data_IF_116048927856
#
_entry.id   IF_116048927856
#
_cell.length_a   1.000
_cell.length_b   1.000
_cell.length_c   1.000
_cell.angle_alpha   90.00
_cell.angle_beta   90.00
_cell.angle_gamma   90.00
#
_symmetry.space_group_name_H-M   'P 1'
#
loop_
_entity.id
_entity.type
_entity.pdbx_description
1 polymer ?
#
# COMPACT_ATOMS: atom_id res chain seq x y z
N UNK A 1 5.77 -12.61 -25.30
CA UNK A 1 5.69 -11.89 -23.96
C UNK A 1 6.80 -11.93 -23.71
N UNK A 2 7.33 -10.51 -22.51
CA UNK A 2 8.63 -10.06 -21.72
C UNK A 2 9.07 -11.25 -21.60
N UNK A 3 10.18 -12.13 -21.40
CA UNK A 3 10.89 -13.18 -20.88
C UNK A 3 11.82 -12.53 -19.58
N UNK A 4 11.30 -11.40 -18.58
CA UNK A 4 11.64 -10.55 -17.26
C UNK A 4 10.81 -10.83 -16.25
N UNK A 5 11.25 -10.59 -15.16
CA UNK A 5 10.14 -10.69 -14.22
C UNK A 5 9.63 -9.12 -13.87
N UNK A 6 8.45 -9.16 -13.83
CA UNK A 6 7.67 -7.71 -13.52
C UNK A 6 8.61 -6.80 -12.90
N UNK A 7 8.75 -5.23 -13.16
CA UNK A 7 8.93 -4.11 -12.53
C UNK A 7 6.95 -3.95 -11.52
N UNK A 8 7.71 -3.70 -10.23
CA UNK A 8 6.64 -3.74 -9.39
C UNK A 8 6.91 -2.44 -8.92
N UNK A 9 5.37 -1.90 -9.20
CA UNK A 9 5.35 -0.07 -8.42
C UNK A 9 3.99 -0.10 -7.56
N UNK A 10 4.29 0.63 -6.23
CA UNK A 10 3.31 0.11 -5.19
C UNK A 10 2.97 1.72 -4.88
N UNK A 11 2.03 2.02 -4.85
CA UNK A 11 1.57 3.67 -4.76
C UNK A 11 1.17 3.85 -3.42
N UNK A 12 1.02 4.27 -2.28
CA UNK A 12 0.66 4.00 -1.05
C UNK A 12 0.16 5.52 -0.73
N UNK A 13 -1.31 6.32 -1.11
CA UNK A 13 -1.95 7.22 -0.22
C UNK A 13 -1.53 7.20 1.17
N UNK A 14 -1.77 8.52 1.73
CA UNK A 14 -2.27 8.85 3.44
C UNK A 14 -3.59 9.45 3.42
N UNK A 15 -4.63 9.34 4.14
CA UNK A 15 -5.82 9.97 4.15
C UNK A 15 -6.58 9.79 3.10
N UNK A 16 -6.08 9.23 2.00
CA UNK A 16 -7.07 9.52 1.14
C UNK A 16 -7.96 8.47 1.22
N UNK A 17 -9.08 8.90 0.92
CA UNK A 17 -10.44 7.97 0.90
C UNK A 17 -11.33 7.57 -0.59
N UNK A 18 -12.02 6.80 -0.54
CA UNK A 18 -12.64 6.36 -1.85
C UNK A 18 -13.04 7.66 -2.62
N UNK A 19 -14.00 8.58 -1.83
CA UNK A 19 -14.26 9.68 -2.51
C UNK A 19 -13.48 10.80 -2.97
N UNK A 20 -12.29 9.96 -2.92
CA UNK A 20 -11.47 11.18 -3.25
C UNK A 20 -10.66 11.02 -4.74
N UNK A 21 -10.64 9.47 -5.06
CA UNK A 21 -10.44 8.74 -6.53
C UNK A 21 -11.82 8.94 -7.60
N UNK A 22 -11.52 9.56 -8.73
CA UNK A 22 -12.61 9.49 -9.45
C UNK A 22 -13.21 8.44 -10.17
N UNK A 23 -11.98 7.42 -10.22
CA UNK A 23 -12.19 6.11 -10.81
C UNK A 23 -13.93 5.37 -10.01
N UNK A 24 -13.24 5.95 -8.59
CA UNK A 24 -14.53 5.24 -7.94
C UNK A 24 -15.88 5.84 -7.58
N UNK A 25 -15.46 7.23 -7.57
CA UNK A 25 -17.10 7.87 -7.39
C UNK A 25 -17.87 8.84 -8.73
N UNK A 26 -16.81 8.37 -9.38
CA UNK A 26 -17.38 8.68 -11.27
C UNK A 26 -18.51 10.03 -11.25
N UNK A 27 -17.46 11.03 -10.85
CA UNK A 27 -17.46 12.59 -11.19
C UNK A 27 -18.59 13.14 -10.09
N UNK A 28 -19.20 12.00 -9.40
CA UNK A 28 -20.29 13.00 -7.93
C UNK A 28 -19.55 13.93 -6.99
N UNK A 29 -18.21 13.54 -7.01
CA UNK A 29 -17.24 14.89 -6.04
C UNK A 29 -16.84 15.72 -6.73
N UNK A 30 -16.63 15.86 -8.30
CA UNK A 30 -16.26 16.85 -8.83
C UNK A 30 -14.80 17.07 -9.01
N UNK A 31 -14.07 16.18 -8.17
CA UNK A 31 -12.28 15.91 -8.43
C UNK A 31 -12.21 14.91 -9.39
N UNK A 32 -11.32 14.84 -9.76
CA UNK A 32 -10.76 14.30 -11.05
C UNK A 32 -9.23 13.92 -10.89
N UNK A 33 -8.74 12.43 -10.82
CA UNK A 33 -7.52 11.64 -10.98
C UNK A 33 -7.25 10.91 -12.12
N UNK A 34 -6.92 11.70 -13.14
CA UNK A 34 -6.84 11.20 -14.38
C UNK A 34 -5.91 9.65 -14.50
N UNK A 35 -4.58 10.04 -13.93
CA UNK A 35 -3.64 9.05 -14.06
C UNK A 35 -3.84 7.60 -13.25
N UNK A 36 -5.26 7.82 -12.06
CA UNK A 36 -5.33 6.46 -10.94
C UNK A 36 -6.08 5.74 -11.66
N UNK A 37 -6.66 6.55 -12.40
CA UNK A 37 -8.14 6.08 -13.03
C UNK A 37 -7.16 5.83 -14.95
N UNK A 38 -6.93 6.54 -15.03
CA UNK A 38 -5.99 5.52 -16.14
C UNK A 38 -5.56 3.72 -15.62
N UNK A 39 -4.83 3.62 -14.36
CA UNK A 39 -4.46 2.22 -13.53
C UNK A 39 -5.53 1.41 -14.01
N UNK A 40 -6.72 2.26 -13.11
CA UNK A 40 -8.31 1.48 -12.97
C UNK A 40 -8.59 1.11 -14.58
N UNK A 41 -8.62 1.78 -15.03
CA UNK A 41 -9.37 1.48 -16.95
C UNK A 41 -7.85 0.01 -17.48
N UNK A 42 -6.84 0.34 -17.15
CA UNK A 42 -5.93 -0.83 -17.99
C UNK A 42 -5.93 -2.26 -16.85
N UNK A 43 -6.56 -2.28 -15.90
CA UNK A 43 -6.27 -3.18 -14.68
C UNK A 43 -7.54 -3.10 -14.01
N UNK A 44 -7.15 -3.91 -12.58
CA UNK A 44 -8.63 -4.34 -12.00
C UNK A 44 -8.26 -3.06 -11.15
N UNK A 45 -9.98 -2.69 -10.55
CA UNK A 45 -10.69 -2.17 -9.84
C UNK A 45 -11.42 -2.92 -8.57
N UNK A 46 -10.87 -2.91 -7.59
CA UNK A 46 -11.84 -3.64 -6.43
C UNK A 46 -12.56 -2.69 -6.02
N UNK A 47 -13.79 -3.09 -5.94
CA UNK A 47 -14.52 -2.37 -5.17
C UNK A 47 -14.99 -3.13 -3.06
N UNK A 48 -14.51 -3.77 -2.66
CA UNK A 48 -14.08 -4.07 -1.59
C UNK A 48 -13.31 -4.39 -1.34
N UNK A 49 -12.31 -3.45 -0.96
CA UNK A 49 -10.64 -3.60 -0.55
C UNK A 49 -10.91 -2.67 0.88
N UNK A 50 -10.09 -3.53 2.15
CA UNK A 50 -10.11 -2.53 3.39
C UNK A 50 -8.53 -2.78 4.08
N UNK A 51 -8.13 -1.65 4.28
CA UNK A 51 -7.01 -1.55 4.78
C UNK A 51 -6.94 -1.66 6.21
N UNK A 52 -6.17 -1.15 7.27
CA UNK A 52 -5.46 -0.87 8.23
C UNK A 52 -6.58 0.20 9.34
N UNK A 53 -6.67 0.49 10.42
CA UNK A 53 -7.23 1.47 10.72
C UNK A 53 -6.95 2.64 10.90
N UNK A 54 -5.02 2.62 10.54
CA UNK A 54 -4.22 3.94 10.86
C UNK A 54 -3.39 3.56 9.64
N UNK A 55 -2.18 4.48 9.66
CA UNK A 55 -1.26 4.38 8.62
C UNK A 55 0.04 3.50 8.74
N UNK A 56 0.41 3.88 10.18
CA UNK A 56 0.84 3.02 10.74
C UNK A 56 0.89 1.33 10.48
N UNK A 57 -0.15 1.04 10.80
CA UNK A 57 -1.05 -0.31 11.45
C UNK A 57 -0.75 -0.90 9.58
N UNK A 58 -1.59 -0.11 8.85
CA UNK A 58 -1.86 -0.09 7.10
C UNK A 58 -0.02 0.15 6.41
N UNK A 59 0.16 0.55 6.72
CA UNK A 59 2.19 0.78 6.05
C UNK A 59 2.59 -1.10 6.97
N UNK A 60 2.72 -0.93 7.81
CA UNK A 60 3.22 -1.78 8.62
C UNK A 60 2.56 -3.91 8.16
N UNK A 61 0.94 -3.58 8.27
CA UNK A 61 0.24 -4.73 7.29
C UNK A 61 0.78 -5.20 6.16
N UNK A 62 0.69 -3.70 4.62
CA UNK A 62 1.31 -4.13 3.84
C UNK A 62 2.84 -4.64 3.41
N UNK A 63 3.80 -3.61 3.82
CA UNK A 63 5.23 -4.57 3.94
C UNK A 63 5.34 -5.43 4.60
N UNK A 64 5.32 -5.92 5.45
CA UNK A 64 5.42 -6.82 6.21
C UNK A 64 4.45 -8.11 6.16
N UNK A 65 2.83 -8.07 5.42
CA UNK A 65 1.96 -8.93 5.10
C UNK A 65 1.34 -9.77 6.14
N UNK A 66 1.77 -8.99 7.37
CA UNK A 66 1.32 -9.62 8.56
C UNK A 66 0.46 -8.65 9.30
N UNK A 67 -0.91 -9.43 10.14
CA UNK A 67 -1.89 -8.66 10.80
C UNK A 67 -1.09 -7.45 12.09
N UNK A 68 -1.49 -6.17 12.54
CA UNK A 68 -0.70 -5.28 13.14
C UNK A 68 -0.50 -5.74 14.71
N UNK A 69 -1.27 -6.59 14.63
CA UNK A 69 -1.48 -7.45 16.10
C UNK A 69 -0.04 -8.34 16.01
N UNK A 70 0.32 -8.92 15.28
CA UNK A 70 1.45 -9.61 14.99
C UNK A 70 2.95 -8.96 14.87
N UNK A 71 2.52 -7.59 14.70
CA UNK A 71 3.80 -6.39 14.51
C UNK A 71 3.72 -5.79 15.75
N UNK A 72 2.84 -5.53 16.42
CA UNK A 72 2.75 -4.62 17.40
C UNK A 72 2.37 -3.21 17.20
N UNK A 73 2.15 -3.21 16.19
CA UNK A 73 1.85 -1.65 15.39
C UNK A 73 0.35 -1.31 14.96
N UNK A 74 -0.15 -1.05 15.91
CA UNK A 74 -1.98 -0.84 16.43
C UNK A 74 -2.09 0.69 16.22
N UNK A 75 -1.22 1.69 16.14
CA UNK A 75 -1.25 2.80 16.66
C UNK A 75 -0.67 3.64 16.05
N UNK A 76 -0.99 4.70 15.62
CA UNK A 76 0.11 6.06 15.06
C UNK A 76 1.34 6.37 15.76
N UNK A 77 2.44 5.77 15.05
CA UNK A 77 3.61 6.46 15.70
C UNK A 77 3.88 7.76 15.72
N UNK A 78 3.76 8.29 16.84
CA UNK A 78 4.30 9.65 17.25
C UNK A 78 6.14 10.13 16.84
N UNK A 79 5.90 10.96 16.44
CA UNK A 79 7.54 11.51 15.96
C UNK A 79 8.54 11.30 17.65
N UNK A 80 9.27 10.62 17.63
CA UNK A 80 10.18 9.98 18.94
C UNK A 80 9.33 8.38 19.50
N UNK A 81 8.44 7.88 18.96
CA UNK A 81 7.71 6.61 19.27
C UNK A 81 9.22 5.70 19.46
N UNK A 82 9.25 5.21 20.27
CA UNK A 82 10.06 3.49 20.47
C UNK A 82 9.40 2.67 19.42
N UNK A 83 8.62 2.64 19.13
CA UNK A 83 7.86 1.24 18.41
C UNK A 83 8.33 1.60 16.99
N UNK A 84 8.39 0.67 16.56
CA UNK A 84 8.86 0.27 14.89
C UNK A 84 9.14 -1.53 14.45
N UNK A 85 9.08 -1.23 13.26
CA UNK A 85 9.23 -2.82 12.69
C UNK A 85 10.60 -3.34 13.59
N UNK A 86 10.15 -4.88 13.67
CA UNK A 86 11.53 -5.48 14.27
C UNK A 86 12.32 -6.48 13.53
N UNK A 87 13.38 -6.31 13.56
CA UNK A 87 14.28 -7.64 12.44
C UNK A 87 13.88 -8.60 11.96
N UNK A 88 13.04 -9.37 12.76
CA UNK A 88 12.14 -9.80 12.86
C UNK A 88 11.18 -10.09 11.90
N UNK A 89 10.62 -8.71 11.83
CA UNK A 89 9.37 -8.67 10.83
C UNK A 89 9.75 -9.01 8.93
N UNK A 90 9.58 -9.69 8.45
CA UNK A 90 9.75 -10.01 7.09
C UNK A 90 9.45 -8.94 6.20
N UNK A 91 10.07 -8.31 5.41
CA UNK A 91 9.52 -7.33 4.53
C UNK A 91 9.56 -7.30 2.98
N UNK A 92 8.48 -7.09 1.92
CA UNK A 92 8.31 -7.88 0.95
C UNK A 92 9.23 -7.46 0.18
N UNK A 93 9.91 -5.81 0.59
CA UNK A 93 11.40 -5.58 0.15
C UNK A 93 12.91 -6.55 0.29
N UNK A 94 12.74 -6.83 1.68
CA UNK A 94 13.89 -8.58 1.79
C UNK A 94 13.09 -9.34 1.13
N UNK A 95 11.80 -10.07 1.25
CA UNK A 95 11.78 -11.08 0.29
C UNK A 95 12.07 -11.12 -1.44
N UNK A 96 12.52 -9.91 -1.95
CA UNK A 96 12.22 -10.02 -3.03
C UNK A 96 13.45 -9.74 -3.48
N UNK A 97 14.55 -9.43 -2.70
CA UNK A 97 16.11 -9.15 -2.91
C UNK A 97 16.93 -10.89 -3.39
N UNK A 98 16.72 -11.72 -2.76
CA UNK A 98 16.67 -13.19 -3.45
C UNK A 98 16.39 -13.26 -4.89
N UNK A 99 15.33 -12.80 -4.89
CA UNK A 99 14.85 -12.96 -6.67
C UNK A 99 16.01 -11.95 -7.22
N UNK A 100 16.63 -11.14 -7.31
CA UNK A 100 17.42 -10.06 -8.43
C UNK A 100 16.37 -8.94 -8.26
N UNK A 101 15.66 -8.52 -7.81
CA UNK A 101 14.85 -7.34 -7.68
C UNK A 101 15.55 -5.84 -6.87
N UNK A 102 15.83 -4.87 -7.33
CA UNK A 102 16.38 -4.03 -6.84
C UNK A 102 15.41 -3.30 -5.82
N UNK A 103 15.31 -2.44 -4.60
CA UNK A 103 14.08 -2.05 -3.89
C UNK A 103 14.76 -0.75 -3.57
N UNK A 104 13.86 0.25 -3.81
CA UNK A 104 14.24 2.03 -3.24
C UNK A 104 12.80 1.98 -2.67
#
# INVERSE_FOLDING_TARGET
MPQGKPNILVIMSDDIGIWNISAYHRGIMGGQTPNIDLIASGGALFTDSYAQQSCTAGRAAFITGQHPFRVGLLKVGMPGAKQGLQDKDPTIAELLKPHGYATA
#
